data_IF_072310532512
#
_entry.id   IF_072310532512
#
_cell.length_a   1.000
_cell.length_b   1.000
_cell.length_c   1.000
_cell.angle_alpha   90.00
_cell.angle_beta   90.00
_cell.angle_gamma   90.00
#
_symmetry.space_group_name_H-M   'P 1'
#
loop_
_entity.id
_entity.type
_entity.pdbx_description
1 polymer ?
#
# COMPACT_ATOMS: atom_id res chain seq x y z
N UNK A 1 -13.60 -14.18 12.30
CA UNK A 1 -13.83 -13.33 11.23
C UNK A 1 -15.25 -12.13 11.05
N UNK A 2 -16.62 -12.83 11.04
CA UNK A 2 -18.04 -12.50 11.48
C UNK A 2 -17.90 -10.55 11.85
N UNK A 3 -16.61 -10.38 13.03
CA UNK A 3 -16.71 -8.94 13.45
C UNK A 3 -15.80 -8.35 12.58
N UNK A 4 -14.63 -8.72 12.15
CA UNK A 4 -13.89 -8.07 11.51
C UNK A 4 -14.48 -7.54 10.24
N UNK A 5 -15.05 -8.34 9.37
CA UNK A 5 -15.66 -7.79 8.29
C UNK A 5 -17.23 -6.81 8.48
N UNK A 6 -17.48 -6.72 9.30
CA UNK A 6 -18.56 -6.21 10.11
C UNK A 6 -17.96 -4.40 10.33
N UNK A 7 -16.98 -4.52 10.51
CA UNK A 7 -16.63 -3.10 10.54
C UNK A 7 -16.31 -2.72 9.22
N UNK A 8 -15.35 -3.83 8.55
CA UNK A 8 -14.85 -3.21 7.27
C UNK A 8 -15.84 -2.53 6.56
N UNK A 9 -17.01 -3.32 6.47
CA UNK A 9 -18.31 -2.98 5.34
C UNK A 9 -18.82 -1.79 6.12
N UNK A 10 -18.75 -1.19 7.26
CA UNK A 10 -19.06 0.29 7.62
C UNK A 10 -18.53 0.95 7.00
N UNK A 11 -16.89 0.77 7.24
CA UNK A 11 -15.85 1.82 6.51
C UNK A 11 -16.42 1.52 4.88
N UNK A 12 -16.77 0.85 4.44
CA UNK A 12 -16.49 0.65 2.84
C UNK A 12 -17.48 1.61 2.25
N UNK A 13 -19.09 1.01 3.45
CA UNK A 13 -20.25 1.55 2.83
C UNK A 13 -19.96 3.46 2.57
N UNK A 14 -19.11 4.14 3.95
CA UNK A 14 -19.35 5.04 4.59
C UNK A 14 -18.16 6.05 3.10
N UNK A 15 -17.25 5.46 2.83
CA UNK A 15 -16.64 5.98 1.64
C UNK A 15 -17.10 5.91 0.44
N UNK A 16 -17.93 5.21 -0.10
CA UNK A 16 -18.85 4.57 -1.40
C UNK A 16 -19.41 5.72 -1.38
N UNK A 17 -20.40 6.61 0.08
CA UNK A 17 -21.21 7.57 -0.14
C UNK A 17 -20.76 8.61 -0.68
N UNK A 18 -19.56 9.03 -0.23
CA UNK A 18 -18.41 10.37 -0.77
C UNK A 18 -17.91 9.88 -1.93
N UNK A 19 -18.73 8.89 -2.56
CA UNK A 19 -17.80 9.16 -3.79
C UNK A 19 -16.34 8.42 -3.96
N UNK A 20 -16.02 7.70 -3.65
CA UNK A 20 -14.64 7.12 -3.32
C UNK A 20 -14.94 6.00 -4.05
N UNK A 21 -13.78 5.80 -4.69
CA UNK A 21 -13.47 4.05 -5.28
C UNK A 21 -12.70 3.38 -4.17
N UNK A 22 -12.72 2.28 -4.39
CA UNK A 22 -12.14 1.12 -3.66
C UNK A 22 -10.90 0.95 -4.67
N UNK A 23 -9.78 0.63 -4.02
CA UNK A 23 -7.99 0.70 -4.76
C UNK A 23 -7.19 -0.25 -3.96
N UNK A 24 -7.00 -1.44 -4.31
CA UNK A 24 -5.73 -2.06 -3.89
C UNK A 24 -4.23 -2.66 -4.22
N UNK A 25 -3.32 -2.18 -3.83
CA UNK A 25 -1.94 -2.45 -4.36
C UNK A 25 -1.60 -3.73 -3.72
N UNK A 26 -0.82 -4.35 -3.85
CA UNK A 26 -0.27 -5.33 -3.83
C UNK A 26 0.88 -5.54 -2.62
N UNK A 27 1.15 -6.51 -1.76
CA UNK A 27 1.60 -6.35 -0.24
C UNK A 27 2.75 -5.57 -0.11
N UNK A 28 3.47 -6.43 -1.32
CA UNK A 28 4.71 -6.22 -1.82
C UNK A 28 5.37 -5.57 -2.86
N UNK A 29 6.08 -4.57 -2.64
CA UNK A 29 6.75 -3.21 -3.71
C UNK A 29 8.06 -3.74 -4.04
N UNK A 30 8.95 -2.67 -4.58
CA UNK A 30 9.80 -3.04 -5.50
C UNK A 30 10.72 -1.81 -4.22
N UNK A 31 12.26 -2.19 -3.69
CA UNK A 31 12.68 -1.15 -2.88
C UNK A 31 13.01 -0.17 -2.94
N UNK A 32 13.21 -0.11 -4.50
CA UNK A 32 13.17 1.68 -4.81
C UNK A 32 12.24 2.48 -5.17
N UNK A 33 11.00 1.58 -4.55
CA UNK A 33 9.32 2.64 -4.66
C UNK A 33 9.64 2.82 -3.24
N UNK A 34 9.64 1.68 -2.43
CA UNK A 34 10.01 2.86 -0.63
C UNK A 34 10.75 3.19 -0.37
N UNK A 35 11.82 2.87 -0.30
CA UNK A 35 13.46 3.71 -0.06
C UNK A 35 13.40 5.24 -0.05
N UNK A 36 13.48 5.73 1.57
CA UNK A 36 13.18 6.67 1.75
C UNK A 36 12.40 7.84 1.74
N UNK A 37 11.39 7.13 1.32
CA UNK A 37 9.93 7.81 1.45
C UNK A 37 9.05 7.95 2.64
N UNK A 38 9.75 6.97 3.83
CA UNK A 38 9.32 6.87 4.96
C UNK A 38 9.90 7.54 6.09
N UNK A 39 11.33 8.37 6.20
CA UNK A 39 12.42 8.86 6.52
C UNK A 39 13.02 7.69 6.88
N UNK A 40 14.41 7.85 7.91
CA UNK A 40 15.39 6.93 8.37
C UNK A 40 14.55 6.04 9.34
N UNK A 41 13.41 5.92 10.27
CA UNK A 41 13.27 5.27 11.00
C UNK A 41 12.37 4.27 10.17
N UNK A 42 11.58 5.09 9.09
CA UNK A 42 10.53 3.55 8.50
C UNK A 42 11.26 3.37 7.53
N UNK A 43 12.70 3.67 6.89
CA UNK A 43 13.22 3.03 6.08
C UNK A 43 13.75 1.01 6.62
N UNK A 44 14.05 1.43 8.52
CA UNK A 44 14.43 0.73 9.47
C UNK A 44 13.24 -1.01 9.26
N UNK A 45 12.08 0.24 9.71
CA UNK A 45 10.91 -0.64 10.25
C UNK A 45 10.05 -1.40 8.80
N UNK A 46 10.98 -1.14 7.87
CA UNK A 46 10.46 -1.67 6.58
C UNK A 46 11.01 -3.73 6.43
N UNK A 47 9.99 -4.32 6.32
CA UNK A 47 10.69 -5.32 6.11
C UNK A 47 11.27 -5.61 4.66
N UNK A 48 12.24 -5.73 4.89
CA UNK A 48 13.14 -6.02 3.23
C UNK A 48 13.75 -7.06 3.05
N UNK A 49 13.76 -7.63 1.88
CA UNK A 49 14.18 -8.65 1.89
C UNK A 49 14.49 -9.02 0.26
N UNK A 50 15.47 -10.19 -0.23
CA UNK A 50 15.80 -10.56 -1.57
C UNK A 50 14.92 -11.64 -1.98
N UNK A 51 14.00 -11.45 -3.37
CA UNK A 51 13.15 -12.46 -3.50
C UNK A 51 13.75 -13.91 -4.29
N UNK A 52 13.25 -14.73 -4.62
CA UNK A 52 13.98 -15.98 -5.62
C UNK A 52 14.47 -15.45 -6.78
N UNK A 53 13.52 -14.40 -7.45
CA UNK A 53 14.13 -13.72 -8.29
C UNK A 53 15.66 -12.66 -8.40
N UNK A 54 16.12 -12.27 -7.34
CA UNK A 54 17.60 -12.04 -6.92
C UNK A 54 16.43 -10.36 -7.04
N UNK A 55 15.37 -9.88 -6.68
CA UNK A 55 15.25 -8.41 -6.82
C UNK A 55 14.58 -8.02 -4.75
N UNK A 56 14.89 -6.74 -4.94
CA UNK A 56 14.90 -6.21 -3.56
C UNK A 56 13.76 -5.37 -3.72
N UNK A 57 13.35 -6.31 -2.39
CA UNK A 57 11.70 -5.82 -1.70
C UNK A 57 10.89 -5.70 -0.51
N UNK A 58 10.20 -4.76 -0.52
CA UNK A 58 9.47 -4.61 0.69
C UNK A 58 8.22 -4.71 0.77
N UNK A 59 7.75 -5.66 2.43
CA UNK A 59 6.51 -5.44 2.29
C UNK A 59 5.92 -3.80 2.90
N UNK A 60 4.84 -3.18 2.12
CA UNK A 60 4.50 -1.87 2.20
C UNK A 60 3.86 -1.76 3.68
N UNK A 61 4.80 0.06 4.22
CA UNK A 61 4.64 -0.02 4.90
C UNK A 61 3.70 0.76 6.07
N UNK A 62 3.01 1.35 4.86
CA UNK A 62 1.69 2.07 4.59
C UNK A 62 1.25 1.78 3.15
N UNK A 63 -0.31 2.83 3.21
CA UNK A 63 -0.82 2.78 2.12
C UNK A 63 -0.82 4.02 1.02
N UNK A 64 -0.09 5.02 1.76
CA UNK A 64 0.17 6.36 0.92
C UNK A 64 1.46 6.53 -0.16
N UNK A 65 2.35 5.47 -0.19
CA UNK A 65 3.40 5.59 -1.01
C UNK A 65 2.92 4.52 -2.08
N UNK A 66 2.39 3.04 -1.99
CA UNK A 66 1.79 2.61 -2.74
C UNK A 66 0.75 3.45 -3.85
N UNK A 67 -0.06 4.06 -2.90
CA UNK A 67 -1.21 5.11 -3.82
C UNK A 67 -0.31 5.67 -4.76
N UNK A 68 0.73 6.74 -4.03
CA UNK A 68 1.10 7.76 -5.31
C UNK A 68 1.99 6.94 -6.02
N UNK A 69 2.26 6.08 -6.22
CA UNK A 69 3.13 5.08 -7.51
C UNK A 69 1.97 4.87 -8.41
N UNK A 70 0.53 4.18 -8.07
CA UNK A 70 -0.54 4.01 -8.80
C UNK A 70 -0.69 5.36 -9.60
N UNK A 71 -0.90 5.99 -8.91
CA UNK A 71 -1.34 8.11 -9.67
C UNK A 71 -0.23 8.39 -10.45
N UNK A 72 0.70 8.02 -10.04
CA UNK A 72 1.90 8.33 -11.32
C UNK A 72 2.12 7.38 -11.96
N UNK A 73 1.39 6.51 -11.94
CA UNK A 73 1.69 5.01 -13.35
C UNK A 73 0.83 5.43 -14.09
N UNK A 74 -0.63 5.97 -13.66
CA UNK A 74 -1.87 5.85 -14.00
C UNK A 74 -2.28 7.57 -14.21
N UNK A 75 -1.82 8.60 -14.90
CA UNK A 75 -2.04 9.88 -15.12
C UNK A 75 -3.75 10.25 -15.10
N UNK A 76 -4.07 9.05 -15.67
CA UNK A 76 -5.64 9.21 -16.05
C UNK A 76 -6.92 8.34 -16.03
N UNK A 77 -6.46 8.37 -14.10
CA UNK A 77 -7.40 7.75 -13.13
C UNK A 77 -7.51 9.71 -12.91
#
# INVERSE_FOLDING_TARGET
>A
MIKRNYVIDIVKREFEKYGFEPLETPTMELWETLSGKYGEEGDRLTYRFVDRGGREVGLRYDLTVPLSRVIAMHPQL
#
